data_IF_042117575066
#
_entry.id   IF_042117575066
#
_cell.length_a   1.000
_cell.length_b   1.000
_cell.length_c   1.000
_cell.angle_alpha   90.00
_cell.angle_beta   90.00
_cell.angle_gamma   90.00
#
_symmetry.space_group_name_H-M   'P 1'
#
loop_
_entity.id
_entity.type
_entity.pdbx_description
1 polymer ?
#
# COMPACT_ATOMS: atom_id res chain seq x y z
N UNK A 1 1.21 1.83 10.45
CA UNK A 1 2.45 0.77 9.72
C UNK A 1 1.17 -0.34 9.27
N UNK A 2 1.80 -1.30 8.21
CA UNK A 2 1.31 -1.58 7.20
C UNK A 2 -0.16 -2.34 7.59
N UNK A 3 -0.38 -2.85 8.57
CA UNK A 3 -1.56 -3.99 9.16
C UNK A 3 -2.54 -2.54 9.29
N UNK A 4 -2.66 -1.45 9.67
CA UNK A 4 -3.28 -0.38 9.52
C UNK A 4 -3.85 0.36 9.08
N UNK A 5 -2.66 0.82 7.52
CA UNK A 5 -2.91 1.03 6.64
C UNK A 5 -4.04 -0.15 5.36
N UNK A 6 -3.73 -1.40 5.83
CA UNK A 6 -4.51 -2.48 5.33
C UNK A 6 -6.09 -2.20 5.72
N UNK A 7 -5.67 -2.67 6.99
CA UNK A 7 -7.05 -2.15 8.14
C UNK A 7 -8.36 -0.64 7.21
N UNK A 8 -7.53 0.41 6.69
CA UNK A 8 -8.09 1.40 7.00
C UNK A 8 -8.13 1.13 5.09
N UNK A 9 -7.71 1.12 3.78
CA UNK A 9 -8.19 0.42 2.70
C UNK A 9 -9.58 -0.54 2.64
N UNK A 10 -9.33 -1.70 3.62
CA UNK A 10 -10.28 -2.29 3.44
C UNK A 10 -11.90 -1.41 4.16
N UNK A 11 -11.78 -0.97 5.27
CA UNK A 11 -13.11 -0.15 5.75
C UNK A 11 -13.44 0.95 4.93
N UNK A 12 -12.82 1.55 4.16
CA UNK A 12 -13.18 2.26 3.18
C UNK A 12 -13.50 1.97 2.13
N UNK A 13 -13.36 0.66 1.61
CA UNK A 13 -13.89 -0.48 0.54
C UNK A 13 -15.08 -0.68 1.01
N UNK A 14 -15.49 -0.64 2.03
CA UNK A 14 -16.86 -1.12 2.53
C UNK A 14 -17.77 -0.09 2.71
N UNK A 15 -17.51 1.45 3.12
CA UNK A 15 -18.21 2.06 3.09
C UNK A 15 -18.67 2.73 1.78
N UNK A 16 -17.44 2.51 0.55
CA UNK A 16 -17.85 2.82 -0.49
C UNK A 16 -19.00 1.89 -1.09
N UNK A 17 -19.08 0.96 -0.81
CA UNK A 17 -19.95 -0.41 -1.18
C UNK A 17 -21.06 0.08 -0.30
N UNK A 18 -21.11 0.36 0.60
CA UNK A 18 -22.57 0.66 1.39
C UNK A 18 -22.96 1.84 0.55
N UNK A 19 -22.32 2.80 0.65
CA UNK A 19 -22.91 3.85 -0.27
C UNK A 19 -23.24 3.88 -1.66
N UNK A 20 -22.69 3.01 -2.15
CA UNK A 20 -23.41 3.03 -3.79
C UNK A 20 -24.73 2.28 -3.33
N UNK A 21 -24.62 0.95 -2.82
CA UNK A 21 -25.73 -0.20 -2.56
C UNK A 21 -27.08 0.40 -1.74
N UNK A 22 -26.65 1.43 -0.85
CA UNK A 22 -27.67 2.05 -0.14
C UNK A 22 -28.31 3.23 -0.03
N UNK A 23 -27.24 4.12 -0.79
CA UNK A 23 -27.68 5.73 -0.99
C UNK A 23 -27.84 5.89 -2.82
N UNK A 24 -27.44 4.76 -3.14
CA UNK A 24 -27.24 5.02 -4.56
C UNK A 24 -28.42 5.95 -5.58
N UNK A 25 -29.82 6.16 -4.92
CA UNK A 25 -30.47 7.27 -5.72
C UNK A 25 -29.70 8.46 -5.31
N UNK A 26 -29.21 9.33 -4.27
CA UNK A 26 -28.49 9.97 -4.02
C UNK A 26 -27.41 10.09 -4.04
N UNK A 27 -26.70 8.96 -4.34
CA UNK A 27 -24.93 9.01 -5.24
C UNK A 27 -24.79 9.34 -6.44
N UNK A 28 -25.77 8.97 -6.97
CA UNK A 28 -25.69 9.53 -8.29
C UNK A 28 -26.68 11.13 -8.88
N UNK A 29 -26.98 11.61 -7.95
CA UNK A 29 -27.42 12.78 -8.45
C UNK A 29 -26.35 14.06 -8.34
N UNK A 30 -26.36 14.80 -9.61
CA UNK A 30 -25.12 16.24 -9.46
C UNK A 30 -24.14 16.09 -9.28
N UNK A 31 -23.55 14.76 -9.89
CA UNK A 31 -21.81 14.68 -10.22
C UNK A 31 -21.55 14.55 -8.66
N UNK A 32 -22.42 14.97 -7.55
CA UNK A 32 -21.43 14.65 -5.95
C UNK A 32 -20.76 13.32 -5.87
N UNK A 33 -21.93 12.35 -6.09
CA UNK A 33 -21.21 10.80 -5.92
C UNK A 33 -20.08 10.41 -6.50
N UNK A 34 -20.04 11.30 -7.94
CA UNK A 34 -18.73 10.88 -8.99
C UNK A 34 -17.28 11.27 -8.07
N UNK A 35 -17.54 12.30 -7.36
CA UNK A 35 -16.64 12.93 -6.31
C UNK A 35 -15.96 12.27 -5.67
N UNK A 36 -17.23 11.66 -4.77
CA UNK A 36 -17.36 11.06 -3.45
C UNK A 36 -16.90 9.75 -3.91
N UNK A 37 -16.69 8.74 -4.82
CA UNK A 37 -16.53 7.85 -5.47
C UNK A 37 -14.96 7.75 -5.39
N UNK A 38 -14.47 8.90 -6.45
CA UNK A 38 -13.01 8.86 -6.75
C UNK A 38 -12.09 9.22 -5.34
N UNK A 39 -12.67 10.51 -4.17
CA UNK A 39 -12.01 10.42 -3.30
C UNK A 39 -12.03 9.18 -2.60
N UNK A 40 -12.69 8.23 -2.44
CA UNK A 40 -12.93 6.91 -1.64
C UNK A 40 -11.81 6.46 -2.12
N UNK A 41 -12.09 6.11 -3.83
CA UNK A 41 -10.87 5.38 -4.36
C UNK A 41 -9.80 5.79 -4.34
N UNK A 42 -8.95 6.74 -4.61
CA UNK A 42 -8.50 7.30 -3.87
C UNK A 42 -7.68 6.94 -2.55
N UNK A 43 -8.44 6.62 -1.56
CA UNK A 43 -8.07 6.86 -0.01
C UNK A 43 -8.13 5.05 0.17
N UNK A 44 -8.72 4.23 -0.58
CA UNK A 44 -8.32 2.95 -0.22
C UNK A 44 -7.37 2.50 -1.14
N UNK A 45 -6.96 3.24 -2.49
CA UNK A 45 -5.86 3.09 -3.15
C UNK A 45 -4.68 3.82 -2.22
N UNK A 46 -4.39 4.53 -1.64
CA UNK A 46 -3.51 5.34 -0.76
C UNK A 46 -3.09 4.57 -0.22
N UNK A 47 -3.67 3.93 1.30
CA UNK A 47 -3.75 3.36 1.88
C UNK A 47 -3.49 1.66 1.79
N UNK A 48 -4.27 0.70 0.89
CA UNK A 48 -3.54 -0.09 0.16
C UNK A 48 -1.71 -0.19 -0.28
N UNK A 49 -1.20 0.98 -1.14
CA UNK A 49 -0.21 1.11 -1.65
C UNK A 49 0.82 1.39 -0.90
N UNK A 50 0.68 2.05 0.57
CA UNK A 50 1.22 2.38 1.46
C UNK A 50 1.36 0.76 2.55
N UNK A 51 0.44 0.13 2.89
CA UNK A 51 0.13 -1.28 3.34
C UNK A 51 1.56 -2.29 2.71
N UNK A 52 1.59 -2.23 1.36
CA UNK A 52 2.61 -2.68 0.15
C UNK A 52 3.91 -1.79 0.37
N UNK A 53 4.23 -0.88 0.20
CA UNK A 53 4.88 -0.59 0.58
C UNK A 53 6.10 -0.75 1.90
N UNK A 54 5.28 -0.54 2.95
CA UNK A 54 5.82 -1.01 4.01
C UNK A 54 5.99 -2.22 4.38
N UNK A 55 5.72 -3.41 4.08
CA UNK A 55 5.99 -4.69 3.89
C UNK A 55 7.08 -5.08 3.23
N UNK A 56 7.71 -4.07 2.53
CA UNK A 56 8.89 -4.39 1.76
C UNK A 56 10.26 -4.41 2.73
N UNK A 57 11.16 -5.46 2.97
CA UNK A 57 11.95 -5.59 3.46
C UNK A 57 13.38 -4.65 3.66
N UNK A 58 12.78 -3.38 3.99
CA UNK A 58 13.95 -2.83 3.39
C UNK A 58 14.00 -1.21 4.29
N UNK A 59 15.03 -0.91 4.88
CA UNK A 59 15.20 0.04 5.84
C UNK A 59 14.80 1.36 5.24
N UNK A 60 14.26 2.44 5.76
CA UNK A 60 13.83 2.23 6.89
C UNK A 60 12.25 1.62 6.89
N UNK A 61 11.17 0.99 6.16
CA UNK A 61 10.25 0.45 6.38
C UNK A 61 9.99 -0.46 7.25
N UNK A 62 8.87 -0.86 7.97
CA UNK A 62 8.30 -1.46 8.45
C UNK A 62 8.43 -2.55 8.30
N UNK A 63 8.61 -3.64 7.28
CA UNK A 63 8.92 -4.79 7.02
C UNK A 63 10.31 -5.18 7.23
N UNK A 64 11.07 -3.93 7.33
CA UNK A 64 12.53 -4.33 7.58
C UNK A 64 12.97 -4.69 8.85
N UNK A 65 11.83 -4.23 9.91
CA UNK A 65 12.25 -4.33 11.12
C UNK A 65 11.56 -6.27 11.28
N UNK A 66 10.92 -6.74 11.01
CA UNK A 66 10.35 -7.82 10.49
C UNK A 66 11.29 -8.30 9.90
N UNK A 67 11.78 -8.25 9.05
CA UNK A 67 13.11 -8.70 8.25
C UNK A 67 14.32 -9.41 9.37
N UNK A 68 14.36 -8.17 10.09
CA UNK A 68 15.67 -8.00 10.99
C UNK A 68 15.53 -8.75 11.90
N UNK A 69 13.82 -8.66 12.85
CA UNK A 69 13.71 -9.59 13.77
C UNK A 69 13.95 -11.16 13.86
N UNK A 70 13.79 -11.53 11.96
CA UNK A 70 14.37 -13.20 12.06
C UNK A 70 15.62 -13.42 11.77
N UNK A 71 16.59 -12.56 11.65
CA UNK A 71 17.72 -12.87 11.76
C UNK A 71 18.73 -13.17 13.44
N UNK A 72 19.35 -13.94 13.00
CA UNK A 72 20.05 -14.48 14.40
C UNK A 72 20.77 -13.09 14.91
N UNK A 73 21.46 -12.94 16.10
CA UNK A 73 21.91 -12.12 16.71
C UNK A 73 23.56 -12.18 16.77
N UNK A 74 23.91 -13.19 16.12
CA UNK A 74 25.19 -13.65 15.69
C UNK A 74 25.71 -12.91 14.23
N UNK A 75 24.53 -12.42 13.85
CA UNK A 75 24.77 -11.79 12.73
C UNK A 75 24.54 -10.17 12.82
N UNK A 76 25.20 -9.50 13.79
CA UNK A 76 25.21 -7.98 14.61
C UNK A 76 25.28 -7.25 13.22
N UNK A 77 26.51 -7.01 12.93
CA UNK A 77 27.48 -6.69 12.58
C UNK A 77 26.58 -6.62 10.91
N UNK A 78 25.95 -7.08 10.45
CA UNK A 78 24.80 -7.37 9.52
C UNK A 78 23.64 -6.73 9.51
N UNK A 79 23.18 -6.82 10.63
CA UNK A 79 21.54 -5.64 10.78
C UNK A 79 21.99 -4.25 10.93
N UNK A 80 23.54 -4.06 11.77
CA UNK A 80 24.00 -2.72 12.26
C UNK A 80 24.40 -2.50 10.37
N UNK A 81 24.75 -2.56 9.21
CA UNK A 81 25.29 -2.24 8.10
C UNK A 81 23.45 -1.95 7.40
N UNK A 82 22.92 -3.17 7.47
CA UNK A 82 21.49 -2.95 6.82
C UNK A 82 20.51 -1.87 7.33
N UNK A 83 20.53 -1.65 8.65
CA UNK A 83 19.95 -0.53 9.09
C UNK A 83 20.33 0.80 8.89
N UNK A 84 21.72 0.90 8.56
CA UNK A 84 22.46 2.24 8.35
C UNK A 84 22.01 2.48 6.87
N UNK A 85 22.75 1.55 5.76
CA UNK A 85 22.68 1.82 4.47
C UNK A 85 20.96 1.42 3.42
N UNK A 86 20.08 1.12 4.49
CA UNK A 86 18.86 0.45 3.54
C UNK A 86 18.22 2.03 3.39
N UNK A 87 18.25 2.72 4.04
CA UNK A 87 17.51 3.86 2.86
C UNK A 87 18.21 4.59 2.05
N UNK A 88 19.24 4.43 1.92
CA UNK A 88 20.14 4.83 0.72
C UNK A 88 19.81 3.67 -0.67
N UNK A 89 19.51 2.38 -0.11
CA UNK A 89 19.07 0.94 -0.73
C UNK A 89 17.73 1.38 -1.63
N UNK A 90 16.85 2.16 -0.62
CA UNK A 90 16.02 2.28 -1.39
C UNK A 90 15.46 3.49 -2.11
N UNK A 91 16.25 4.56 -1.57
CA UNK A 91 16.60 5.65 -2.62
C UNK A 91 16.84 5.13 -4.00
N UNK A 92 17.90 4.53 -3.98
CA UNK A 92 18.75 4.08 -5.66
C UNK A 92 17.73 3.40 -5.71
N UNK A 93 16.88 1.97 -5.38
CA UNK A 93 16.10 1.43 -5.90
C UNK A 93 14.73 2.02 -6.96
N UNK A 94 14.33 3.31 -5.73
CA UNK A 94 13.67 3.99 -6.31
C UNK A 94 13.75 4.81 -7.60
N UNK A 95 15.06 5.31 -7.45
CA UNK A 95 15.86 6.04 -8.95
C UNK A 95 15.98 5.52 -9.88
N UNK A 96 16.66 4.22 -9.53
CA UNK A 96 16.88 3.47 -10.67
C UNK A 96 16.17 3.02 -11.69
N UNK A 97 14.62 1.97 -10.73
CA UNK A 97 13.56 2.09 -11.33
C UNK A 97 12.65 2.79 -12.53
N UNK A 98 12.82 4.39 -11.87
CA UNK A 98 12.55 5.48 -12.18
C UNK A 98 13.44 5.84 -13.67
N UNK A 99 14.34 5.46 -14.03
CA UNK A 99 15.75 5.77 -15.11
C UNK A 99 15.38 4.83 -15.97
N UNK A 100 15.24 4.08 -15.42
CA UNK A 100 15.59 2.45 -16.80
C UNK A 100 14.20 1.83 -16.80
N UNK A 101 13.21 2.18 -16.06
CA UNK A 101 11.46 1.98 -16.76
C UNK A 101 11.53 0.14 -15.90
N UNK A 102 12.74 -0.07 -15.50
CA UNK A 102 12.73 -1.52 -14.58
C UNK A 102 11.41 -1.49 -13.26
N UNK A 103 10.84 -2.20 -13.04
CA UNK A 103 10.03 -2.39 -11.77
C UNK A 103 10.65 -3.08 -10.31
N UNK A 104 11.61 -2.34 -10.14
CA UNK A 104 12.93 -2.68 -8.86
C UNK A 104 11.86 -2.83 -7.74
N UNK A 105 10.72 -2.06 -7.40
CA UNK A 105 9.99 -2.40 -6.44
C UNK A 105 8.66 -2.19 -6.72
N UNK A 106 8.21 -3.88 -6.94
CA UNK A 106 6.55 -4.14 -7.64
C UNK A 106 5.60 -3.26 -6.99
N UNK A 107 5.39 -2.30 -6.55
CA UNK A 107 4.10 -1.73 -5.04
C UNK A 107 3.34 -1.88 -6.13
N UNK A 108 3.06 -0.65 -7.10
CA UNK A 108 2.35 -0.75 -8.00
C UNK A 108 1.35 -1.47 -8.36
N UNK A 109 1.99 -2.54 -8.81
CA UNK A 109 1.69 -4.07 -9.34
C UNK A 109 1.20 -4.97 -7.98
N UNK A 110 1.24 -5.08 -6.40
CA UNK A 110 0.86 -5.79 -6.05
C UNK A 110 -0.18 -4.88 -4.86
N UNK A 111 -0.26 -3.66 -5.46
CA UNK A 111 -1.65 -2.61 -5.16
C UNK A 111 -2.39 -2.73 -5.82
N UNK A 112 -2.38 -2.81 -7.24
CA UNK A 112 -3.12 -3.19 -7.97
C UNK A 112 -3.81 -4.44 -7.70
N UNK A 113 -3.33 -5.03 -7.46
CA UNK A 113 -3.70 -6.75 -7.69
C UNK A 113 -4.90 -6.92 -6.00
N UNK A 114 -3.91 -6.04 -5.16
CA UNK A 114 -4.72 -6.07 -3.83
C UNK A 114 -6.08 -5.19 -3.89
N UNK A 115 -6.19 -4.18 -4.76
CA UNK A 115 -7.08 -3.02 -4.75
C UNK A 115 -8.22 -3.56 -5.64
N UNK A 116 -8.07 -4.33 -6.96
CA UNK A 116 -8.97 -5.15 -8.06
C UNK A 116 -9.53 -6.19 -7.33
N UNK A 117 -8.69 -6.83 -6.06
CA UNK A 117 -8.90 -8.04 -5.49
C UNK A 117 -9.87 -7.69 -4.46
N UNK A 118 -9.74 -6.79 -3.93
CA UNK A 118 -10.90 -6.40 -3.10
C UNK A 118 -11.97 -5.88 -3.60
N UNK A 119 -12.32 -4.64 -4.99
CA UNK A 119 -13.36 -4.35 -5.67
C UNK A 119 -13.86 -5.53 -5.62
N UNK A 120 -13.46 -6.93 -6.28
CA UNK A 120 -14.33 -8.04 -6.65
C UNK A 120 -14.53 -8.53 -5.74
N UNK A 121 -14.07 -8.52 -4.52
CA UNK A 121 -14.76 -9.31 -3.21
C UNK A 121 -16.26 -8.38 -2.66
N UNK A 122 -15.49 -7.42 -3.08
CA UNK A 122 -17.05 -6.35 -2.82
C UNK A 122 -18.16 -6.43 -3.49
N UNK A 123 -17.89 -7.48 -4.64
CA UNK A 123 -19.15 -7.02 -5.78
C UNK A 123 -19.00 -5.60 -6.32
N UNK A 124 -17.77 -4.64 -6.55
CA UNK A 124 -17.86 -3.41 -7.32
C UNK A 124 -16.95 -3.53 -8.57
#
# INVERSE_FOLDING_TARGET
>A
GPFSNLLFGIGFGLLLKTLITVASGIFYIGGFGEILYQILAYFIWINLLLAVFNLFPIPPLDGSHIFLSLIPDRYSRFKTAFSRYGRFILIAAILLGSFTGYNLLPVGFLTGKLYSGLFKLLGM
#
